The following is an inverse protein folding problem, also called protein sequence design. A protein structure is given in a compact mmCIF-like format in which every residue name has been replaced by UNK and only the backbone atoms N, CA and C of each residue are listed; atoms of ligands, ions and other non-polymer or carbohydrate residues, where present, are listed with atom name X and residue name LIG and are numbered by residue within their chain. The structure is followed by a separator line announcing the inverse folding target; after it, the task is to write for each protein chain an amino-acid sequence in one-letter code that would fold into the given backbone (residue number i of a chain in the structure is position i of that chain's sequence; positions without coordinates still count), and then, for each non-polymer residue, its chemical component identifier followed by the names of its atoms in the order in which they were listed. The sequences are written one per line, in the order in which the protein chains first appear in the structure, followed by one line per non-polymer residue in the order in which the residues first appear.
data_IF_000678820966
#
_entry.id   IF_000678820966
#
_cell.length_a   1.000
_cell.length_b   1.000
_cell.length_c   1.000
_cell.angle_alpha   90.00
_cell.angle_beta   90.00
_cell.angle_gamma   90.00
#
_symmetry.space_group_name_H-M   'P 1'
#
loop_
_entity.id
_entity.type
_entity.pdbx_description
1 polymer ?
#
# COMPACT_ATOMS: atom_id res chain seq x y z
N UNK A 1 -14.45 -2.13 -9.11
CA UNK A 1 -14.58 -3.41 -9.92
C UNK A 1 -14.64 -4.79 -8.71
N UNK A 2 -15.56 -6.22 -9.05
CA UNK A 2 -14.88 -6.82 -8.23
C UNK A 2 -14.79 -7.97 -8.94
N UNK A 3 -13.93 -9.29 -8.40
CA UNK A 3 -14.42 -10.36 -8.68
C UNK A 3 -13.98 -11.36 -7.98
N UNK A 4 -14.54 -12.52 -7.38
CA UNK A 4 -14.74 -13.19 -6.71
C UNK A 4 -14.37 -14.80 -7.02
N UNK A 5 -13.60 -15.70 -5.82
CA UNK A 5 -13.66 -17.48 -6.31
C UNK A 5 -14.94 -17.74 -5.95
N UNK A 6 -15.51 -16.88 -5.19
CA UNK A 6 -16.85 -17.50 -4.82
C UNK A 6 -17.66 -17.12 -5.60
N UNK A 7 -17.93 -16.01 -6.80
CA UNK A 7 -18.65 -15.51 -7.70
C UNK A 7 -17.98 -16.52 -8.92
N UNK A 8 -17.04 -17.84 -9.06
CA UNK A 8 -15.71 -18.25 -10.00
C UNK A 8 -15.18 -17.54 -11.03
N UNK A 9 -14.84 -15.85 -10.33
CA UNK A 9 -13.75 -15.04 -10.85
C UNK A 9 -14.44 -14.28 -11.89
N UNK A 10 -16.14 -14.00 -12.05
CA UNK A 10 -17.08 -13.48 -12.34
C UNK A 10 -16.67 -11.73 -12.21
N UNK A 11 -16.24 -10.99 -13.09
CA UNK A 11 -15.76 -9.40 -12.71
C UNK A 11 -16.78 -8.71 -13.39
N UNK A 12 -17.19 -7.59 -12.27
CA UNK A 12 -18.34 -6.71 -12.27
C UNK A 12 -18.20 -5.24 -11.83
N UNK A 13 -18.79 -4.46 -12.73
CA UNK A 13 -18.33 -3.43 -12.38
C UNK A 13 -19.84 -2.98 -11.20
N UNK A 14 -19.96 -2.01 -10.22
CA UNK A 14 -21.00 -2.21 -9.29
C UNK A 14 -20.73 -0.53 -9.00
N UNK A 15 -22.14 0.07 -9.44
CA UNK A 15 -22.39 1.35 -8.42
C UNK A 15 -22.64 1.29 -7.38
N UNK A 16 -21.63 1.81 -6.02
CA UNK A 16 -21.68 1.03 -4.62
C UNK A 16 -22.58 1.88 -3.68
N UNK A 17 -23.87 1.34 -3.58
CA UNK A 17 -24.50 2.22 -2.88
C UNK A 17 -25.06 1.43 -1.12
N UNK A 18 -25.12 2.27 -0.58
CA UNK A 18 -25.33 1.81 1.10
C UNK A 18 -26.54 0.97 1.12
N UNK A 19 -26.32 -0.48 1.56
CA UNK A 19 -27.50 -1.17 2.10
C UNK A 19 -27.51 -1.63 3.48
N UNK A 20 -28.78 -1.84 4.10
CA UNK A 20 -28.48 -2.41 5.74
C UNK A 20 -28.95 -3.94 5.29
N UNK A 21 -28.85 -4.88 6.48
CA UNK A 21 -28.50 -6.48 5.98
C UNK A 21 -28.42 -7.22 4.86
N UNK A 22 -27.14 -6.91 4.25
CA UNK A 22 -27.27 -7.38 3.46
C UNK A 22 -26.20 -8.88 3.54
N UNK A 23 -27.05 -9.66 3.00
CA UNK A 23 -26.38 -11.50 3.26
C UNK A 23 -24.74 -11.47 2.99
N UNK A 24 -24.33 -12.52 3.48
CA UNK A 24 -22.93 -12.99 3.11
C UNK A 24 -22.53 -13.07 2.04
N UNK A 25 -22.20 -12.69 1.08
CA UNK A 25 -21.51 -13.08 0.02
C UNK A 25 -22.30 -12.60 -1.30
N UNK A 26 -23.20 -11.64 -1.06
CA UNK A 26 -24.02 -10.91 -1.51
C UNK A 26 -23.60 -9.76 -1.94
N UNK A 27 -23.47 -8.88 -3.01
CA UNK A 27 -23.65 -7.44 -3.42
C UNK A 27 -24.77 -6.98 -4.08
N UNK A 28 -25.86 -6.06 -3.08
CA UNK A 28 -27.10 -5.57 -3.76
C UNK A 28 -27.06 -4.20 -4.54
N UNK A 29 -26.02 -3.91 -4.46
CA UNK A 29 -25.71 -2.65 -5.45
C UNK A 29 -25.42 -2.99 -6.75
N UNK A 30 -25.93 -1.94 -7.63
CA UNK A 30 -26.57 -1.94 -9.10
C UNK A 30 -25.04 -2.44 -9.70
N UNK A 31 -25.55 -2.94 -10.42
CA UNK A 31 -24.76 -3.89 -11.52
C UNK A 31 -24.84 -3.09 -13.07
N UNK A 32 -23.66 -2.54 -13.48
CA UNK A 32 -23.04 -1.23 -14.26
C UNK A 32 -23.01 -2.19 -15.31
N UNK A 33 -21.91 -2.97 -15.18
CA UNK A 33 -21.22 -3.61 -15.76
C UNK A 33 -20.73 -5.27 -15.79
N UNK A 34 -21.05 -6.17 -16.20
CA UNK A 34 -20.76 -7.51 -16.54
C UNK A 34 -19.71 -7.49 -17.65
N UNK A 35 -18.25 -8.27 -17.16
CA UNK A 35 -16.97 -8.24 -17.62
C UNK A 35 -17.00 -9.06 -18.27
N UNK A 36 -17.50 -10.46 -17.89
CA UNK A 36 -17.21 -12.05 -17.71
C UNK A 36 -16.02 -12.13 -16.66
N UNK A 37 -15.10 -13.33 -16.57
CA UNK A 37 -14.19 -13.37 -16.16
C UNK A 37 -12.34 -12.47 -17.17
N UNK A 38 -11.81 -12.19 -15.84
CA UNK A 38 -10.93 -10.79 -16.19
C UNK A 38 -9.64 -11.42 -15.25
N UNK A 39 -8.38 -11.27 -15.63
CA UNK A 39 -7.22 -11.52 -14.74
C UNK A 39 -7.79 -9.68 -13.94
N UNK A 40 -7.64 -10.04 -12.73
CA UNK A 40 -7.14 -9.09 -12.08
C UNK A 40 -5.67 -8.59 -11.68
N UNK A 41 -4.76 -9.31 -12.10
CA UNK A 41 -3.44 -9.14 -12.25
C UNK A 41 -2.84 -8.56 -13.41
N UNK A 42 -3.17 -8.75 -14.78
CA UNK A 42 -3.23 -7.93 -15.68
C UNK A 42 -3.45 -6.06 -15.72
N UNK A 43 -2.24 -5.25 -15.46
CA UNK A 43 -1.86 -3.97 -15.59
C UNK A 43 -3.62 -3.36 -16.45
N UNK A 44 -3.43 -3.87 -17.71
CA UNK A 44 -5.06 -3.47 -18.55
C UNK A 44 -5.96 -3.67 -18.14
N UNK A 45 -7.10 -4.71 -17.10
CA UNK A 45 -7.98 -4.51 -16.19
C UNK A 45 -7.72 -3.40 -14.91
N UNK A 46 -6.99 -3.17 -14.50
CA UNK A 46 -6.62 -2.12 -13.74
C UNK A 46 -6.90 -0.21 -14.33
N UNK A 47 -6.57 -0.21 -15.40
CA UNK A 47 -6.20 0.84 -16.53
C UNK A 47 -7.29 1.40 -16.56
N UNK A 48 -8.39 0.11 -17.54
CA UNK A 48 -9.89 -0.07 -17.79
C UNK A 48 -10.79 0.25 -17.23
N UNK A 49 -10.28 -0.02 -15.53
CA UNK A 49 -11.48 0.29 -14.46
C UNK A 49 -11.43 1.75 -14.29
N UNK A 50 -10.11 1.94 -14.07
CA UNK A 50 -9.57 3.67 -13.79
C UNK A 50 -10.24 4.59 -14.72
N UNK A 51 -9.84 4.05 -15.95
CA UNK A 51 -10.36 4.71 -16.98
C UNK A 51 -12.40 4.76 -17.10
N UNK A 52 -12.74 3.54 -16.90
CA UNK A 52 -14.18 3.99 -17.10
C UNK A 52 -14.68 4.56 -15.86
N UNK A 53 -14.17 4.67 -14.78
CA UNK A 53 -14.31 5.45 -13.41
C UNK A 53 -14.33 7.01 -14.06
N UNK A 54 -13.01 7.32 -14.32
CA UNK A 54 -13.06 8.68 -15.02
C UNK A 54 -13.97 9.10 -15.94
N UNK A 55 -14.31 8.30 -16.94
CA UNK A 55 -14.86 9.21 -17.90
C UNK A 55 -16.22 8.95 -17.76
N UNK A 56 -17.00 8.25 -16.52
CA UNK A 56 -18.77 8.07 -16.38
C UNK A 56 -18.60 8.80 -15.13
N UNK A 57 -17.51 9.26 -14.52
CA UNK A 57 -17.98 9.46 -13.26
C UNK A 57 -16.83 10.80 -13.03
N UNK A 58 -16.60 12.10 -13.62
CA UNK A 58 -15.70 12.63 -13.54
C UNK A 58 -15.72 13.23 -12.62
N UNK A 59 -14.75 14.29 -11.59
CA UNK A 59 -14.59 14.37 -10.18
C UNK A 59 -13.32 15.23 -10.28
N UNK A 60 -13.03 16.12 -9.42
CA UNK A 60 -12.36 16.68 -8.42
C UNK A 60 -11.32 16.06 -7.97
N UNK A 61 -11.26 15.03 -7.40
CA UNK A 61 -10.63 13.94 -6.23
C UNK A 61 -10.84 12.80 -6.88
N UNK A 62 -10.11 11.92 -6.60
CA UNK A 62 -10.26 10.25 -6.97
C UNK A 62 -9.39 9.55 -6.21
N UNK A 63 -9.98 8.87 -5.55
CA UNK A 63 -9.56 7.56 -4.25
C UNK A 63 -9.55 6.58 -5.05
N UNK A 64 -8.50 5.52 -4.95
CA UNK A 64 -8.31 3.78 -5.37
C UNK A 64 -8.21 3.37 -4.47
N UNK A 65 -9.02 2.32 -4.14
CA UNK A 65 -8.62 1.25 -3.41
C UNK A 65 -8.19 -0.04 -4.13
N UNK A 66 -6.93 -0.39 -3.66
CA UNK A 66 -6.35 -1.53 -4.10
C UNK A 66 -6.41 -2.54 -3.38
N UNK A 67 -7.32 -3.90 -3.11
CA UNK A 67 -7.53 -4.60 -2.31
C UNK A 67 -7.54 -6.30 -2.62
N UNK A 68 -6.34 -6.26 -1.80
CA UNK A 68 -6.22 -8.33 -2.33
C UNK A 68 -4.44 -8.38 -1.31
N UNK A 69 -4.09 -9.27 -1.63
CA UNK A 69 -2.78 -9.92 -1.70
C UNK A 69 -1.93 -8.65 -1.94
N UNK A 70 -0.71 -8.39 -1.15
CA UNK A 70 0.27 -7.65 -1.04
C UNK A 70 1.97 -8.17 -0.82
N UNK A 71 2.77 -7.88 -1.54
CA UNK A 71 4.44 -8.57 -1.51
C UNK A 71 4.98 -7.51 -1.31
N UNK A 72 4.53 -6.05 -1.16
CA UNK A 72 5.37 -5.12 -0.89
C UNK A 72 6.27 -4.82 -2.42
N UNK A 73 7.62 -4.44 -2.39
CA UNK A 73 8.01 -3.62 -3.75
C UNK A 73 7.88 -4.83 -4.90
N UNK A 74 7.50 -6.06 -4.67
CA UNK A 74 7.21 -6.58 -5.60
C UNK A 74 6.38 -6.77 -6.46
N UNK A 75 5.37 -6.58 -5.88
CA UNK A 75 3.83 -5.77 -6.02
C UNK A 75 2.74 -6.37 -5.14
N UNK A 76 0.91 -6.03 -5.90
CA UNK A 76 0.10 -6.29 -5.43
C UNK A 76 -0.97 -7.17 -6.29
N UNK A 77 -1.83 -7.60 -5.63
CA UNK A 77 -3.36 -7.95 -6.37
C UNK A 77 -3.05 -9.69 -7.41
N UNK A 78 -2.98 -10.29 -6.74
CA UNK A 78 -2.73 -11.22 -7.21
C UNK A 78 -4.32 -12.09 -7.65
N UNK A 79 -4.30 -12.58 -8.69
CA UNK A 79 -5.57 -13.35 -9.42
C UNK A 79 -5.01 -14.76 -9.81
N UNK A 80 -5.75 -16.32 -8.92
CA UNK A 80 -5.69 -17.15 -8.46
C UNK A 80 -6.63 -17.65 -9.46
N UNK A 81 -7.45 -17.17 -10.04
CA UNK A 81 -8.57 -17.64 -10.37
C UNK A 81 -8.61 -17.41 -12.14
N UNK A 82 -8.49 -16.89 -12.53
CA UNK A 82 -8.30 -15.77 -14.00
C UNK A 82 -6.96 -15.83 -14.40
N UNK A 83 -5.86 -15.69 -13.10
CA UNK A 83 -4.58 -15.02 -13.74
C UNK A 83 -4.20 -16.45 -13.39
N UNK A 84 -2.69 -15.92 -13.67
CA UNK A 84 -1.66 -17.20 -12.91
C UNK A 84 -0.91 -17.67 -11.91
N UNK A 85 -1.90 -16.99 -10.77
CA UNK A 85 -1.48 -16.68 -9.17
C UNK A 85 -0.65 -15.99 -8.76
N UNK A 86 0.12 -14.72 -10.20
CA UNK A 86 1.31 -14.01 -9.89
C UNK A 86 0.72 -12.71 -9.23
N UNK A 87 1.52 -11.83 -8.54
CA UNK A 87 1.10 -10.39 -8.13
C UNK A 87 1.91 -9.66 -9.21
N UNK A 88 0.66 -8.47 -10.02
CA UNK A 88 0.86 -7.63 -10.29
C UNK A 88 2.03 -7.02 -10.02
N UNK A 89 3.26 -6.80 -10.65
CA UNK A 89 4.38 -5.66 -10.15
C UNK A 89 4.15 -4.46 -9.86
N UNK A 90 5.12 -3.69 -9.10
CA UNK A 90 5.03 -2.46 -8.64
C UNK A 90 4.83 -1.63 -10.12
N UNK A 91 5.73 -1.98 -10.97
CA UNK A 91 5.84 -0.87 -12.25
C UNK A 91 4.49 -1.89 -13.12
N UNK A 92 3.99 -2.80 -13.20
CA UNK A 92 2.55 -2.96 -14.39
C UNK A 92 1.18 -1.99 -13.20
N UNK A 93 1.76 -2.04 -11.75
CA UNK A 93 0.76 -1.11 -10.76
C UNK A 93 0.95 0.33 -10.98
N UNK A 94 2.20 1.00 -10.88
CA UNK A 94 2.36 2.45 -11.53
C UNK A 94 2.17 2.76 -13.24
N UNK A 95 2.17 1.63 -14.00
CA UNK A 95 1.95 1.80 -15.02
C UNK A 95 0.57 2.09 -15.54
N UNK A 96 -0.30 1.40 -14.87
CA UNK A 96 -2.01 1.52 -14.91
C UNK A 96 -2.32 2.31 -14.31
N UNK A 97 -1.94 3.13 -13.37
CA UNK A 97 -2.09 3.64 -12.90
C UNK A 97 -2.12 5.40 -13.86
N UNK A 98 -0.56 5.39 -14.06
CA UNK A 98 -0.38 6.05 -15.00
C UNK A 98 -1.23 6.37 -15.99
N UNK A 99 -1.79 5.06 -16.65
CA UNK A 99 -2.19 4.74 -17.96
C UNK A 99 -3.82 5.58 -18.19
N UNK A 100 -4.79 5.34 -16.74
CA UNK A 100 -5.54 5.54 -16.27
C UNK A 100 -6.11 7.14 -16.27
N UNK A 101 -5.02 7.60 -16.45
CA UNK A 101 -4.77 9.24 -17.11
C UNK A 101 -5.45 10.61 -15.99
N UNK A 102 -5.35 10.03 -14.63
CA UNK A 102 -5.22 10.75 -13.77
C UNK A 102 -4.28 10.19 -12.44
N UNK A 103 -3.98 12.13 -11.93
CA UNK A 103 -3.53 11.48 -10.29
C UNK A 103 -4.50 11.64 -9.00
N UNK A 104 -4.22 10.12 -8.36
CA UNK A 104 -5.22 10.61 -7.15
C UNK A 104 -4.65 11.25 -6.39
N UNK A 105 -5.63 11.44 -5.19
CA UNK A 105 -5.56 12.60 -3.89
C UNK A 105 -5.03 10.80 -3.14
N UNK A 106 -5.46 10.12 -3.06
CA UNK A 106 -5.07 8.37 -1.86
C UNK A 106 -5.30 7.66 -2.98
N UNK A 107 -4.23 6.45 -2.79
CA UNK A 107 -3.78 5.53 -3.12
C UNK A 107 -4.35 4.17 -1.37
N UNK A 108 -4.97 3.79 -1.51
CA UNK A 108 -4.99 2.88 -0.83
C UNK A 108 -5.13 1.24 -0.69
N UNK A 109 -3.65 0.81 0.13
CA UNK A 109 -3.62 -0.27 -0.20
C UNK A 109 -4.32 -1.38 0.91
N UNK A 110 -5.74 -1.72 0.72
CA UNK A 110 -5.58 -2.70 1.63
C UNK A 110 -5.05 -3.79 1.64
N UNK A 111 -4.29 -3.91 1.64
CA UNK A 111 -3.05 -5.45 0.83
C UNK A 111 -1.85 -5.29 2.48
N UNK A 112 -1.63 -6.70 2.71
CA UNK A 112 -0.57 -6.52 3.18
C UNK A 112 1.03 -6.02 2.80
N UNK A 113 1.69 -5.58 3.77
CA UNK A 113 2.85 -5.39 3.40
C UNK A 113 3.42 -4.38 2.66
N UNK A 114 2.38 -3.15 2.12
CA UNK A 114 2.49 -2.26 1.18
C UNK A 114 3.03 -0.69 1.56
N UNK A 115 3.42 -1.04 3.03
CA UNK A 115 3.41 0.25 3.70
C UNK A 115 5.11 0.55 3.66
N UNK A 116 6.28 0.17 2.01
CA UNK A 116 7.44 0.41 1.85
C UNK A 116 7.92 1.68 1.33
N UNK A 117 9.01 2.00 1.70
CA UNK A 117 9.66 2.90 1.10
C UNK A 117 9.60 2.65 -0.47
N UNK A 118 9.79 1.53 -0.71
CA UNK A 118 10.37 1.14 -2.64
C UNK A 118 8.76 1.52 -3.25
N UNK A 119 7.70 1.13 -2.13
CA UNK A 119 6.34 1.00 -3.16
C UNK A 119 6.00 2.60 -2.90
N UNK A 120 5.82 3.68 -2.24
CA UNK A 120 5.40 4.97 -1.72
C UNK A 120 7.03 5.78 -2.66
N UNK A 121 8.31 5.07 -2.93
CA UNK A 121 8.77 5.91 -3.87
C UNK A 121 8.27 5.67 -5.39
N UNK A 122 8.51 4.23 -5.98
CA UNK A 122 7.49 3.83 -7.20
C UNK A 122 6.18 4.55 -7.67
N UNK A 123 5.34 5.40 -6.42
CA UNK A 123 4.30 5.64 -6.70
C UNK A 123 4.20 6.92 -6.82
N UNK A 124 5.18 8.05 -6.11
CA UNK A 124 5.59 9.29 -5.44
C UNK A 124 4.88 10.45 -6.43
N UNK A 125 4.44 10.22 -7.77
CA UNK A 125 4.16 10.52 -8.59
C UNK A 125 2.62 10.42 -9.46
N UNK A 126 2.03 9.63 -8.44
CA UNK A 126 0.81 8.97 -9.05
C UNK A 126 -0.20 9.14 -7.83
N UNK A 127 0.51 9.80 -6.67
CA UNK A 127 -0.65 10.01 -5.60
C UNK A 127 -0.10 10.80 -4.71
N UNK A 128 -0.99 12.11 -4.32
CA UNK A 128 -0.73 12.90 -3.17
C UNK A 128 -0.24 11.80 -1.44
N UNK A 129 -1.34 10.84 -1.66
CA UNK A 129 -1.25 10.17 -0.09
C UNK A 129 -1.15 8.51 -0.35
N UNK A 130 -0.60 7.48 0.52
CA UNK A 130 -0.51 6.45 0.25
C UNK A 130 -1.12 6.18 1.71
N UNK A 131 -2.20 5.22 2.06
CA UNK A 131 -2.62 4.42 2.55
C UNK A 131 -2.26 3.14 2.81
N UNK A 132 -1.23 2.44 3.71
CA UNK A 132 -0.81 0.82 3.71
C UNK A 132 -0.45 0.47 4.90
N UNK A 133 -0.68 -0.60 5.04
CA UNK A 133 0.06 -1.53 6.31
C UNK A 133 1.45 -2.19 5.84
N UNK A 134 2.30 -1.83 7.19
CA UNK A 134 3.65 -2.48 7.15
C UNK A 134 3.71 -4.07 7.02
N UNK A 135 2.55 -4.63 7.87
CA UNK A 135 2.96 -5.89 8.18
C UNK A 135 1.15 -6.79 7.46
N UNK A 136 1.31 -7.92 7.84
CA UNK A 136 0.18 -8.56 7.08
C UNK A 136 -0.89 -8.25 7.88
N UNK A 137 -1.89 -8.25 6.85
CA UNK A 137 -3.22 -7.72 7.72
C UNK A 137 -4.22 -9.04 7.53
N UNK A 138 -5.16 -9.21 8.97
CA UNK A 138 -6.28 -10.00 8.81
C UNK A 138 -6.94 -10.46 7.79
N UNK A 139 -7.00 -11.66 7.59
CA UNK A 139 -7.91 -12.46 6.58
C UNK A 139 -9.37 -12.05 6.51
N UNK A 140 -9.55 -10.16 6.75
CA UNK A 140 -11.05 -10.28 7.33
C UNK A 140 -11.20 -8.96 7.06
N UNK A 141 -12.30 -8.32 6.23
CA UNK A 141 -12.75 -7.01 6.14
C UNK A 141 -12.30 -6.09 7.57
N UNK A 142 -11.33 -5.55 6.68
CA UNK A 142 -11.02 -4.01 8.49
C UNK A 142 -10.61 -3.08 7.58
N UNK A 143 -11.41 -2.64 6.13
CA UNK A 143 -11.35 -1.22 5.56
C UNK A 143 -11.80 -0.08 6.51
N UNK A 144 -12.83 -0.68 7.10
CA UNK A 144 -14.07 0.34 8.04
C UNK A 144 -14.70 1.33 6.65
N UNK A 145 -15.39 1.02 6.11
CA UNK A 145 -15.90 1.28 5.26
C UNK A 145 -16.94 2.46 5.81
N UNK A 146 -17.52 1.71 6.87
CA UNK A 146 -18.92 2.75 7.60
C UNK A 146 -18.34 4.10 8.05
N UNK A 147 -17.57 4.32 8.63
CA UNK A 147 -16.91 5.27 9.19
C UNK A 147 -16.37 5.97 8.16
N UNK A 148 -15.40 5.80 7.65
CA UNK A 148 -14.91 6.78 6.39
C UNK A 148 -15.67 7.48 5.62
N UNK A 149 -16.72 6.36 4.68
CA UNK A 149 -17.29 7.12 3.93
C UNK A 149 -18.80 7.68 4.40
N UNK A 150 -18.91 7.32 5.64
CA UNK A 150 -20.34 8.29 6.62
C UNK A 150 -19.60 9.23 6.38
N UNK A 151 -18.11 9.73 7.01
CA UNK A 151 -17.67 10.97 7.26
C UNK A 151 -17.32 11.75 5.60
N UNK A 152 -16.77 10.84 4.92
CA UNK A 152 -17.20 11.59 3.35
C UNK A 152 -18.29 12.09 2.85
N UNK A 153 -19.39 11.37 3.26
CA UNK A 153 -20.91 11.74 2.60
C UNK A 153 -21.61 12.81 3.64
N UNK A 154 -20.87 13.01 5.03
CA UNK A 154 -21.30 14.54 5.55
C UNK A 154 -20.34 15.94 5.13
N UNK A 155 -19.23 15.21 4.57
CA UNK A 155 -18.51 16.26 4.88
C UNK A 155 -17.63 15.71 3.15
N UNK A 156 -18.39 16.13 2.43
CA UNK A 156 -17.87 15.89 0.49
C UNK A 156 -16.54 16.60 0.20
N UNK A 157 -15.95 17.91 0.58
CA UNK A 157 -15.18 19.07 0.61
C UNK A 157 -14.07 18.71 1.50
N UNK A 158 -13.86 17.65 2.27
CA UNK A 158 -12.78 17.25 3.67
C UNK A 158 -11.74 17.19 2.24
N UNK A 159 -10.56 17.74 2.76
CA UNK A 159 -9.17 17.52 2.24
C UNK A 159 -8.55 16.60 2.21
N UNK A 160 -8.00 16.14 1.34
CA UNK A 160 -7.45 14.82 1.08
C UNK A 160 -6.57 14.08 1.93
N UNK A 161 -5.87 14.79 2.36
CA UNK A 161 -4.91 14.02 3.11
C UNK A 161 -5.87 14.01 4.81
N UNK A 162 -6.66 14.58 4.98
CA UNK A 162 -7.68 14.14 5.81
C UNK A 162 -8.39 13.29 6.20
N UNK A 163 -8.80 12.73 4.25
CA UNK A 163 -9.48 11.58 4.43
C UNK A 163 -8.49 10.32 4.62
N UNK A 164 -7.50 10.71 4.23
CA UNK A 164 -6.48 9.35 4.28
C UNK A 164 -6.16 9.07 5.97
N UNK A 165 -6.12 9.98 6.56
CA UNK A 165 -5.67 10.02 7.64
C UNK A 165 -7.30 9.40 8.51
N UNK A 166 -8.48 9.73 8.15
CA UNK A 166 -9.63 9.34 8.65
C UNK A 166 -9.68 7.41 7.96
N UNK A 167 -9.41 6.91 7.35
CA UNK A 167 -9.10 6.44 6.45
C UNK A 167 -8.38 4.47 7.43
N UNK A 168 -7.29 5.69 8.11
CA UNK A 168 -6.65 4.84 8.81
C UNK A 168 -6.33 4.57 10.28
N UNK A 169 -7.64 6.13 10.92
CA UNK A 169 -8.35 5.51 11.89
C UNK A 169 -9.73 4.54 11.59
N UNK A 170 -10.41 4.41 10.83
CA UNK A 170 -11.58 3.67 10.72
C UNK A 170 -10.68 2.26 10.35
N UNK A 171 -9.94 2.48 9.87
CA UNK A 171 -8.99 0.76 9.57
C UNK A 171 -8.95 0.15 11.19
N UNK A 172 -7.93 0.70 11.80
CA UNK A 172 -7.80 0.96 13.12
C UNK A 172 -8.67 0.60 14.31
N UNK A 173 -9.85 0.90 14.14
CA UNK A 173 -10.91 1.15 15.13
C UNK A 173 -11.98 -0.49 14.05
N UNK A 174 -11.81 -0.62 13.26
CA UNK A 174 -12.56 -2.14 13.00
C UNK A 174 -11.93 -2.71 13.25
N UNK A 175 -10.05 -2.64 13.13
CA UNK A 175 -9.52 -4.03 13.75
C UNK A 175 -9.74 -4.10 15.10
N UNK A 176 -9.67 -2.82 16.21
CA UNK A 176 -9.84 -2.87 17.36
C UNK A 176 -10.98 -3.78 17.77
N UNK A 177 -12.31 -3.49 17.08
CA UNK A 177 -13.13 -3.87 17.47
C UNK A 177 -13.55 -5.51 16.94
N UNK A 178 -12.76 -5.94 16.82
CA UNK A 178 -12.96 -7.55 16.11
C UNK A 178 -11.19 -8.50 17.05
N UNK A 179 -10.95 -7.70 18.04
CA UNK A 179 -9.93 -7.97 18.50
C UNK A 179 -8.77 -8.36 18.36
N UNK A 180 -8.38 -7.61 16.42
CA UNK A 180 -7.18 -7.99 15.90
C UNK A 180 -5.97 -6.98 15.95
N UNK A 181 -4.92 -6.72 16.00
CA UNK A 181 -3.69 -5.99 15.79
C UNK A 181 -3.80 -5.81 14.34
N UNK A 182 -3.65 -4.17 14.05
CA UNK A 182 -3.96 -3.75 12.99
C UNK A 182 -2.53 -2.61 12.49
N UNK A 183 -1.84 -2.63 12.02
CA UNK A 183 -0.84 -1.54 11.59
C UNK A 183 -1.29 -0.68 10.04
N UNK A 184 -1.75 0.14 9.75
CA UNK A 184 -2.19 1.23 8.70
C UNK A 184 -1.35 2.28 8.84
N UNK A 185 -0.62 3.24 8.22
CA UNK A 185 0.01 4.40 8.08
C UNK A 185 -0.58 5.19 6.89
N UNK A 186 -0.57 6.72 6.97
CA UNK A 186 -0.62 7.94 6.21
C UNK A 186 0.43 7.90 5.52
N UNK A 187 0.99 8.07 4.27
CA UNK A 187 2.36 8.07 3.71
C UNK A 187 1.88 9.64 2.73
N UNK A 188 2.85 10.28 3.52
CA UNK A 188 2.44 11.58 2.19
C UNK A 188 3.87 11.24 0.93
N UNK A 189 3.25 11.28 -0.06
CA UNK A 189 4.08 10.84 -1.22
C UNK A 189 5.06 11.90 -1.50
N UNK A 190 4.86 13.50 -1.41
CA UNK A 190 5.55 14.78 -2.06
C UNK A 190 6.99 14.46 -1.01
N UNK A 191 7.03 13.46 -0.13
CA UNK A 191 8.55 13.12 0.90
C UNK A 191 9.43 11.93 0.30
N UNK A 192 9.11 11.61 -0.71
CA UNK A 192 9.32 9.69 -1.09
C UNK A 192 10.88 10.29 -1.73
N UNK A 193 10.54 11.52 -2.36
CA UNK A 193 12.03 11.56 -2.65
C UNK A 193 13.11 11.89 -1.97
N UNK A 194 13.06 13.25 -0.84
CA UNK A 194 13.86 13.51 -0.17
C UNK A 194 14.00 11.99 0.93
N UNK A 195 13.22 11.14 1.06
CA UNK A 195 13.27 9.91 2.59
C UNK A 195 14.52 8.98 0.96
N UNK A 196 13.85 8.81 0.27
CA UNK A 196 14.96 8.25 -1.07
C UNK A 196 16.80 8.60 -1.22
N UNK A 197 16.59 9.72 -0.83
CA UNK A 197 17.78 10.60 -0.95
C UNK A 197 18.92 10.13 -0.06
N UNK A 198 18.16 10.65 1.11
CA UNK A 198 18.51 9.79 2.45
C UNK A 198 18.67 8.48 3.03
N UNK A 199 17.63 7.85 2.45
CA UNK A 199 18.97 6.32 2.73
C UNK A 199 19.77 6.10 1.46
N UNK A 200 19.90 6.33 0.29
CA UNK A 200 21.11 6.48 -0.57
C UNK A 200 22.22 7.56 0.06
N UNK A 201 22.18 8.23 1.30
CA UNK A 201 23.18 9.02 1.98
C UNK A 201 23.81 7.77 2.98
N UNK A 202 22.75 7.14 3.31
CA UNK A 202 23.22 6.00 4.95
C UNK A 202 23.63 4.84 3.83
N UNK A 203 23.18 4.45 2.68
CA UNK A 203 23.61 3.15 1.62
C UNK A 203 25.24 3.83 1.24
N UNK A 204 25.25 4.83 1.20
CA UNK A 204 26.86 5.37 0.53
C UNK A 204 28.02 5.60 1.52
N UNK A 205 27.38 6.11 2.77
CA UNK A 205 28.08 6.11 4.22
C UNK A 205 28.84 4.92 4.51
N UNK A 206 27.81 3.66 4.28
CA UNK A 206 27.72 2.52 5.23
C UNK A 206 28.94 1.88 4.00
N UNK A 207 28.98 1.75 2.25
CA UNK A 207 30.04 1.47 1.70
C UNK A 207 30.99 1.78 1.87
N UNK A 208 31.14 3.34 2.05
CA UNK A 208 32.77 4.01 2.03
C UNK A 208 33.23 4.23 3.40
N UNK A 209 32.69 4.03 4.38
CA UNK A 209 33.32 3.87 5.48
C UNK A 209 33.38 2.38 6.40
N UNK A 210 32.57 1.13 6.06
CA UNK A 210 32.66 -0.16 6.21
C UNK A 210 33.68 -0.37 5.58
N UNK A 211 34.74 -0.99 6.84
CA UNK A 211 36.12 -1.21 5.74
C UNK A 211 36.79 -2.29 6.00
N UNK A 212 36.16 -4.01 7.20
CA UNK A 212 35.99 -4.61 7.50
C UNK A 212 35.23 -5.68 7.91
N UNK A 213 35.41 -6.85 7.56
CA UNK A 213 34.29 -8.11 7.70
C UNK A 213 33.88 -7.97 9.38
N UNK A 214 34.46 -6.92 10.01
CA UNK A 214 33.78 -7.01 11.35
C UNK A 214 32.89 -5.93 10.89
N UNK A 215 33.27 -5.34 11.24
CA UNK A 215 32.47 -3.86 10.56
C UNK A 215 31.12 -3.92 9.73
N UNK A 216 31.51 -5.29 8.99
CA UNK A 216 30.14 -5.62 7.98
C UNK A 216 29.63 -6.69 8.93
N UNK A 217 29.50 -7.47 10.05
CA UNK A 217 29.16 -8.01 10.90
C UNK A 217 28.41 -7.14 12.04
N UNK A 218 28.34 -5.87 12.31
CA UNK A 218 27.89 -5.05 12.97
C UNK A 218 26.62 -4.52 12.51
N UNK A 219 26.72 -4.31 10.95
CA UNK A 219 25.99 -3.65 9.84
C UNK A 219 24.25 -4.88 9.99
N UNK A 220 25.33 -6.32 9.75
CA UNK A 220 24.61 -7.62 9.80
C UNK A 220 23.69 -7.68 10.89
N UNK A 221 23.77 -7.47 11.93
CA UNK A 221 23.72 -7.96 13.02
C UNK A 221 22.54 -6.20 13.48
N UNK A 222 22.82 -5.46 13.27
CA UNK A 222 21.90 -4.53 13.17
C UNK A 222 20.53 -4.47 12.40
N UNK A 223 20.31 -4.97 11.25
CA UNK A 223 19.65 -5.22 9.98
C UNK A 223 19.05 -7.02 10.80
N UNK A 224 19.31 -7.99 11.32
CA UNK A 224 18.76 -8.86 11.59
C UNK A 224 18.48 -9.06 12.78
N UNK A 225 18.87 -7.46 13.61
CA UNK A 225 18.04 -7.56 15.06
C UNK A 225 17.10 -6.39 15.08
N UNK A 226 16.57 -5.93 13.98
CA UNK A 226 15.40 -5.21 13.45
C UNK A 226 14.45 -5.65 12.64
N UNK A 227 13.81 -7.32 12.83
CA UNK A 227 13.32 -7.84 12.51
C UNK A 227 11.83 -7.87 13.20
N UNK A 228 10.59 -7.53 12.33
CA UNK A 228 9.79 -7.35 13.15
C UNK A 228 8.60 -8.62 13.34
N UNK A 229 8.43 -9.29 12.45
CA UNK A 229 7.65 -10.79 12.60
C UNK A 229 8.08 -11.59 11.92
N UNK A 230 8.08 -12.76 12.39
CA UNK A 230 8.52 -14.03 11.88
C UNK A 230 7.23 -14.52 10.48
N UNK A 231 6.73 -13.61 9.99
CA UNK A 231 5.85 -14.06 9.15
C UNK A 231 6.01 -12.79 7.34
N UNK A 232 7.02 -11.79 8.25
CA UNK A 232 7.64 -11.09 7.14
C UNK A 232 8.96 -11.53 6.46
N UNK A 233 9.24 -11.03 4.76
CA UNK A 233 10.25 -11.21 4.29
C UNK A 233 11.09 -10.62 5.18
N UNK A 234 12.37 -11.94 5.78
CA UNK A 234 13.59 -11.24 6.29
C UNK A 234 14.15 -9.67 5.49
N UNK A 235 13.81 -9.66 4.39
CA UNK A 235 14.21 -8.36 3.92
C UNK A 235 13.80 -7.00 4.50
N UNK A 236 12.66 -7.18 4.60
CA UNK A 236 11.57 -6.47 5.47
C UNK A 236 11.95 -5.78 6.91
N UNK A 237 12.39 -4.40 7.13
CA UNK A 237 12.89 -4.01 8.31
C UNK A 237 12.22 -2.66 8.52
N UNK A 238 11.60 -2.09 9.78
CA UNK A 238 11.48 -0.57 10.11
C UNK A 238 12.55 0.12 9.40
N UNK A 239 12.74 1.20 9.04
CA UNK A 239 13.89 1.76 8.38
C UNK A 239 14.26 2.51 9.98
N UNK A 240 13.40 3.27 10.48
CA UNK A 240 13.82 4.33 11.48
C UNK A 240 14.47 3.41 12.37
N UNK A 241 14.06 1.61 12.90
CA UNK A 241 14.66 1.24 13.77
C UNK A 241 16.39 1.01 13.10
N UNK A 242 16.37 0.39 12.38
CA UNK A 242 17.57 -0.20 11.57
C UNK A 242 18.75 0.93 11.43
N UNK A 243 18.30 2.20 11.05
CA UNK A 243 19.20 3.44 11.38
C UNK A 243 19.44 3.52 12.78
N UNK A 244 18.90 3.46 13.59
CA UNK A 244 18.84 3.57 14.92
C UNK A 244 19.78 2.45 15.50
N UNK A 245 19.62 0.94 15.49
CA UNK A 245 20.64 0.06 15.43
C UNK A 245 22.07 0.37 14.99
N UNK A 246 22.01 0.27 13.77
CA UNK A 246 23.38 0.83 12.61
C UNK A 246 24.25 1.91 13.78
N UNK A 247 23.82 3.06 14.08
CA UNK A 247 24.21 3.75 14.94
C UNK A 247 24.60 3.78 16.85
N UNK A 248 24.04 2.45 17.61
CA UNK A 248 24.09 2.13 18.29
C UNK A 248 25.42 1.34 18.07
N UNK A 249 26.04 0.37 17.09
CA UNK A 249 27.01 -0.26 17.05
C UNK A 249 28.32 0.07 17.12
N UNK A 250 29.23 -0.72 18.00
CA UNK A 250 30.30 -0.17 18.49
C UNK A 250 31.24 0.89 17.76
N UNK A 251 31.64 0.37 16.28
CA UNK A 251 32.83 0.57 15.50
C UNK A 251 31.72 1.65 14.45
N UNK A 252 31.15 0.95 13.93
CA UNK A 252 30.27 1.74 12.59
C UNK A 252 29.58 3.16 13.17
N UNK A 253 28.89 2.95 14.42
CA UNK A 253 28.20 4.24 14.90
C UNK A 253 29.38 4.85 15.07
N UNK A 254 30.24 4.62 15.22
CA UNK A 254 31.13 5.35 15.65
C UNK A 254 31.83 6.83 14.47
N UNK A 255 31.46 6.06 13.40
CA UNK A 255 32.15 6.68 12.14
C UNK A 255 31.62 7.94 11.97
N UNK A 256 32.53 8.89 11.43
CA UNK A 256 31.28 10.23 10.92
C UNK A 256 30.51 10.57 10.01
N UNK A 257 29.22 10.64 10.00
CA UNK A 257 28.62 11.18 8.80
C UNK A 257 29.33 12.37 7.84
N UNK A 258 30.07 11.50 7.05
CA UNK A 258 30.55 12.79 6.05
C UNK A 258 29.11 12.70 4.44
N UNK A 259 28.64 13.61 5.29
CA UNK A 259 27.27 14.43 4.69
C UNK A 259 27.99 15.46 3.92
N UNK A 260 28.45 14.84 2.40
CA UNK A 260 29.28 15.86 1.69
C UNK A 260 28.09 17.13 1.15
N UNK A 261 28.81 18.05 1.63
CA UNK A 261 28.23 19.81 1.26
C UNK A 261 27.57 20.04 -0.27
#
# INVERSE_FOLDING_TARGET
MLGSLKTGGLCKYYYVEKHIDELPDSVSSTILKDLGTKDMSDPTTLTNFIKYGVENYPADHYVVILDDHGGGWRGALCDEQNGAGDLMSMYDIKKALSDGGVKFDVIVFHACLMSMVEVGYELRDRADFMVASQFVMPLQSVLGCEEWLGGLVNNPDIEPGQLAENIVNAVYNAGEAKGKKIHMAKVDLSKMTTLASKIGDLGNHLVTEVGTEAEWNEVLDAFNNTHYTQYDDPAFVDLREYAKKVRQEPTIGQKPLNLGK
#
